data_IF_969326098304
#
_entry.id   IF_969326098304
#
_cell.length_a   1.000
_cell.length_b   1.000
_cell.length_c   1.000
_cell.angle_alpha   90.00
_cell.angle_beta   90.00
_cell.angle_gamma   90.00
#
_symmetry.space_group_name_H-M   'P 1'
#
loop_
_entity.id
_entity.type
_entity.pdbx_description
1 polymer ?
#
# COMPACT_ATOMS: atom_id res chain seq x y z
N UNK A 1 31.88 54.04 -65.08
CA UNK A 1 32.16 53.54 -63.60
C UNK A 1 30.40 53.35 -63.02
N UNK A 2 30.86 52.76 -61.85
CA UNK A 2 29.59 52.11 -61.13
C UNK A 2 28.14 51.54 -61.42
N UNK A 3 27.89 50.62 -61.61
CA UNK A 3 27.25 50.31 -60.29
C UNK A 3 26.74 48.58 -60.18
N UNK A 4 27.57 47.85 -59.26
CA UNK A 4 27.40 46.21 -58.33
C UNK A 4 26.89 46.37 -57.46
N UNK A 5 25.54 46.35 -57.53
CA UNK A 5 24.70 45.95 -56.14
C UNK A 5 23.52 44.91 -56.61
N UNK A 6 23.58 43.83 -55.85
CA UNK A 6 22.37 43.03 -55.33
C UNK A 6 21.82 41.93 -56.11
N UNK A 7 22.53 40.80 -56.00
CA UNK A 7 21.36 39.83 -56.69
C UNK A 7 21.53 38.48 -55.51
N UNK A 8 21.37 39.05 -54.28
CA UNK A 8 21.57 37.69 -53.34
C UNK A 8 20.66 37.64 -52.08
N UNK A 9 20.17 38.78 -52.10
CA UNK A 9 18.75 39.02 -50.79
C UNK A 9 17.50 37.88 -50.80
N UNK A 10 17.29 37.59 -52.12
CA UNK A 10 16.18 36.40 -52.12
C UNK A 10 16.29 34.98 -51.28
N UNK A 11 17.19 34.36 -51.33
CA UNK A 11 18.08 32.85 -51.25
C UNK A 11 17.49 32.90 -49.79
N UNK A 12 18.34 33.80 -48.50
CA UNK A 12 18.21 34.14 -47.50
C UNK A 12 16.53 34.02 -46.50
N UNK A 13 15.79 34.51 -46.81
CA UNK A 13 14.11 35.07 -46.64
C UNK A 13 14.08 33.49 -46.82
N UNK A 14 13.47 32.52 -47.58
CA UNK A 14 12.86 31.44 -47.68
C UNK A 14 14.10 30.11 -47.10
N UNK A 15 14.75 30.33 -46.71
CA UNK A 15 15.60 29.23 -45.53
C UNK A 15 15.29 29.61 -44.54
N UNK A 16 14.97 31.02 -43.89
CA UNK A 16 14.98 31.14 -42.82
C UNK A 16 13.24 30.71 -42.31
N UNK A 17 12.15 31.13 -43.24
CA UNK A 17 11.06 31.21 -43.00
C UNK A 17 10.66 29.81 -42.77
N UNK A 18 11.29 28.64 -43.43
CA UNK A 18 11.04 26.94 -43.62
C UNK A 18 11.57 26.28 -42.39
N UNK A 19 12.55 27.16 -42.26
CA UNK A 19 12.82 26.78 -40.35
C UNK A 19 12.39 27.09 -39.31
N UNK A 20 11.85 28.02 -39.18
CA UNK A 20 10.86 28.87 -38.37
C UNK A 20 9.54 27.96 -38.45
N UNK A 21 8.99 27.73 -39.31
CA UNK A 21 7.79 27.20 -39.46
C UNK A 21 7.87 25.51 -38.98
N UNK A 22 8.95 24.70 -39.21
CA UNK A 22 8.98 23.90 -38.55
C UNK A 22 9.47 23.95 -37.20
N UNK A 23 10.18 24.22 -37.02
CA UNK A 23 10.10 24.80 -35.29
C UNK A 23 9.38 25.19 -34.24
N UNK A 24 7.73 25.77 -34.91
CA UNK A 24 6.59 26.00 -34.63
C UNK A 24 5.98 24.62 -34.55
N UNK A 25 5.61 24.10 -35.38
CA UNK A 25 5.37 22.61 -35.17
C UNK A 25 6.17 21.35 -34.33
N UNK A 26 7.27 21.48 -34.18
CA UNK A 26 7.92 20.50 -33.29
C UNK A 26 7.49 21.17 -31.45
N UNK A 27 7.56 22.29 -31.31
CA UNK A 27 7.22 22.80 -30.29
C UNK A 27 6.24 22.05 -29.59
N UNK A 28 4.57 22.56 -30.10
CA UNK A 28 3.57 21.92 -29.22
C UNK A 28 3.39 20.51 -29.31
N UNK A 29 4.43 19.77 -30.47
CA UNK A 29 3.93 18.10 -30.57
C UNK A 29 5.16 17.39 -29.47
N UNK A 30 6.15 18.15 -28.81
CA UNK A 30 6.96 17.85 -27.93
C UNK A 30 5.92 17.95 -26.60
N UNK A 31 5.69 19.26 -26.39
CA UNK A 31 4.74 19.38 -25.01
C UNK A 31 3.47 18.35 -24.83
N UNK A 32 2.68 18.38 -26.17
CA UNK A 32 1.46 17.02 -26.10
C UNK A 32 2.09 15.71 -25.34
N UNK A 33 3.33 15.57 -26.47
CA UNK A 33 4.00 13.65 -26.04
C UNK A 33 4.29 13.93 -24.07
N UNK A 34 4.46 14.75 -23.46
CA UNK A 34 4.72 14.74 -22.29
C UNK A 34 3.98 15.17 -21.04
N UNK A 35 2.35 15.14 -21.40
CA UNK A 35 0.83 15.05 -21.06
C UNK A 35 0.78 13.24 -20.92
N UNK A 36 1.34 12.56 -21.82
CA UNK A 36 0.21 11.28 -21.70
C UNK A 36 1.86 10.54 -20.68
N UNK A 37 2.45 10.49 -19.96
CA UNK A 37 3.27 9.64 -19.20
C UNK A 37 2.92 9.64 -17.95
N UNK A 38 2.18 10.63 -17.26
CA UNK A 38 1.40 10.90 -16.15
C UNK A 38 0.52 9.32 -15.88
N UNK A 39 1.14 8.67 -15.49
CA UNK A 39 0.26 7.65 -14.91
C UNK A 39 -0.08 8.03 -13.11
N UNK A 40 -1.72 8.41 -13.10
CA UNK A 40 -2.10 8.94 -11.76
C UNK A 40 -1.93 7.52 -11.48
N UNK A 41 -0.83 7.36 -10.76
CA UNK A 41 -0.71 6.13 -9.10
C UNK A 41 -1.49 6.92 -8.33
N UNK A 42 -2.90 7.09 -8.39
CA UNK A 42 -3.39 7.67 -6.66
C UNK A 42 -3.77 6.53 -6.31
N UNK A 43 -2.86 5.93 -5.25
CA UNK A 43 -3.13 4.95 -4.34
C UNK A 43 -4.27 5.85 -3.26
N UNK A 44 -5.15 5.43 -3.47
CA UNK A 44 -6.26 6.48 -2.54
C UNK A 44 -6.45 5.70 -1.12
N UNK A 45 -5.61 6.81 -0.37
CA UNK A 45 -5.52 6.68 0.99
C UNK A 45 -6.34 5.76 1.58
N UNK A 46 -7.73 6.50 1.33
CA UNK A 46 -9.33 5.90 1.71
C UNK A 46 -8.65 4.57 1.85
N UNK A 47 -9.06 3.85 0.43
CA UNK A 47 -9.47 2.83 0.41
C UNK A 47 -7.99 2.23 1.04
N UNK A 48 -6.90 2.33 1.91
CA UNK A 48 -5.97 1.89 2.58
C UNK A 48 -5.18 0.98 1.98
N UNK A 49 -5.23 0.62 0.20
CA UNK A 49 -4.69 -0.24 -0.15
C UNK A 49 -2.98 -0.98 0.08
N UNK A 50 -2.93 -2.26 0.28
CA UNK A 50 -1.43 -2.64 1.03
C UNK A 50 -1.41 -4.06 -0.42
N UNK A 51 0.00 -3.61 -0.89
CA UNK A 51 0.42 -4.83 -1.47
C UNK A 51 1.22 -5.93 -0.36
N UNK A 52 0.88 -7.42 -0.77
CA UNK A 52 1.37 -8.14 -0.07
C UNK A 52 1.70 -9.07 -1.26
N UNK A 53 3.01 -9.74 -0.44
CA UNK A 53 3.43 -11.27 -1.36
C UNK A 53 3.54 -12.11 0.02
N UNK A 54 2.83 -13.50 -0.66
CA UNK A 54 3.14 -14.72 0.42
C UNK A 54 3.74 -15.91 -0.15
N UNK A 55 5.12 -16.63 0.26
CA UNK A 55 6.02 -17.28 -0.32
C UNK A 55 5.25 -18.94 0.33
N UNK A 56 4.38 -19.01 1.09
CA UNK A 56 3.42 -19.92 1.39
C UNK A 56 1.95 -19.76 1.03
N UNK A 57 1.53 -21.12 1.03
CA UNK A 57 -0.33 -21.06 1.16
C UNK A 57 -1.06 -20.21 2.51
N UNK A 58 -1.28 -19.02 2.33
CA UNK A 58 -1.89 -18.36 3.18
C UNK A 58 -3.53 -18.39 3.35
N UNK A 59 -4.44 -18.67 4.51
CA UNK A 59 -5.67 -19.01 4.73
C UNK A 59 -6.22 -17.44 4.91
N UNK A 60 -7.49 -17.33 4.36
CA UNK A 60 -8.08 -16.14 4.57
C UNK A 60 -9.50 -16.46 4.87
N UNK A 61 -10.98 -15.93 5.46
CA UNK A 61 -12.20 -16.37 5.66
C UNK A 61 -12.45 -17.29 4.26
N UNK A 62 -13.06 -18.50 4.36
CA UNK A 62 -13.20 -18.97 3.31
C UNK A 62 -12.59 -19.24 1.85
N UNK A 63 -11.42 -18.79 2.04
CA UNK A 63 -10.21 -19.14 1.20
C UNK A 63 -8.83 -19.51 1.59
N UNK A 64 -8.05 -20.35 0.78
CA UNK A 64 -6.88 -20.18 0.65
C UNK A 64 -5.79 -19.75 -0.52
N UNK A 65 -5.55 -18.43 -0.30
CA UNK A 65 -4.46 -17.76 -1.18
C UNK A 65 -3.36 -18.69 -1.53
N UNK A 66 -2.61 -18.92 -2.91
CA UNK A 66 -1.63 -19.15 -3.12
C UNK A 66 -0.19 -18.41 -2.99
N UNK A 67 0.93 -19.27 -2.74
CA UNK A 67 1.97 -18.19 -3.21
C UNK A 67 1.85 -17.21 -4.34
N UNK A 68 2.15 -16.21 -4.11
CA UNK A 68 1.79 -14.81 -4.81
C UNK A 68 1.70 -13.31 -4.76
N UNK A 69 1.69 -12.74 -5.40
CA UNK A 69 0.90 -11.37 -4.89
C UNK A 69 -0.19 -10.92 -4.83
N UNK A 70 -0.65 -10.30 -4.49
CA UNK A 70 -1.61 -10.15 -3.64
C UNK A 70 -2.43 -8.17 -2.93
N UNK A 71 -3.23 -7.91 -3.66
CA UNK A 71 -3.23 -6.31 -2.79
C UNK A 71 -4.84 -6.53 -2.11
N UNK A 72 -4.49 -6.08 -0.64
CA UNK A 72 -5.51 -5.77 -0.16
C UNK A 72 -6.09 -4.62 0.11
N UNK A 73 -7.44 -4.57 -0.01
CA UNK A 73 -7.68 -3.05 -0.10
C UNK A 73 -9.41 -2.85 0.79
N UNK A 74 -9.56 -1.73 1.44
CA UNK A 74 -11.03 -1.47 1.44
C UNK A 74 -11.80 -1.04 0.52
N UNK A 75 -13.53 -1.84 0.19
CA UNK A 75 -14.36 -1.92 -0.26
C UNK A 75 -14.41 0.10 -0.15
N UNK A 76 -14.65 0.75 -1.04
CA UNK A 76 -15.08 2.30 -1.88
C UNK A 76 -16.65 2.08 -0.94
N UNK A 77 -16.43 2.35 0.61
CA UNK A 77 -17.84 2.52 0.99
C UNK A 77 -18.21 3.99 2.14
N UNK A 78 -18.32 4.67 2.22
CA UNK A 78 -18.76 5.63 3.06
C UNK A 78 -19.23 5.13 4.64
N UNK A 79 -19.91 4.40 4.57
CA UNK A 79 -20.38 3.58 5.95
C UNK A 79 -20.12 2.35 6.80
N UNK A 80 -19.22 1.48 6.07
CA UNK A 80 -18.86 0.50 5.92
C UNK A 80 -17.31 0.30 5.52
N UNK A 81 -15.94 0.91 6.88
CA UNK A 81 -15.20 0.18 6.81
C UNK A 81 -14.51 -0.92 6.73
N UNK A 82 -14.85 -1.92 7.08
CA UNK A 82 -14.50 -3.43 7.71
C UNK A 82 -14.73 -4.30 6.62
N UNK A 83 -15.00 -4.17 4.71
CA UNK A 83 -15.45 -4.62 3.95
C UNK A 83 -14.08 -4.74 3.26
N UNK A 84 -13.22 -5.89 3.64
CA UNK A 84 -11.53 -5.97 2.84
C UNK A 84 -12.42 -7.02 1.34
N UNK A 85 -11.16 -6.52 0.13
CA UNK A 85 -11.23 -6.88 -0.68
C UNK A 85 -9.94 -7.45 -1.05
N UNK A 86 -9.89 -8.54 -1.53
CA UNK A 86 -8.50 -8.89 -1.78
C UNK A 86 -8.34 -9.33 -3.45
N UNK A 87 -7.58 -8.64 -3.87
CA UNK A 87 -6.64 -9.11 -5.53
C UNK A 87 -5.72 -10.15 -5.71
N UNK A 88 -5.71 -10.90 -6.55
CA UNK A 88 -4.55 -11.27 -7.09
C UNK A 88 -3.91 -10.60 -7.88
N UNK A 89 -2.12 -10.98 -7.96
CA UNK A 89 -1.73 -9.94 -9.14
C UNK A 89 -0.82 -10.54 -10.16
N UNK A 90 -1.49 -10.53 -11.24
CA UNK A 90 -0.34 -11.78 -12.17
C UNK A 90 0.98 -10.86 -12.61
N UNK A 91 1.78 -11.86 -13.19
CA UNK A 91 2.74 -11.63 -13.98
C UNK A 91 2.91 -10.16 -14.48
N UNK A 92 1.62 -9.73 -15.23
CA UNK A 92 2.01 -8.57 -16.02
C UNK A 92 1.90 -7.10 -15.51
N UNK A 93 0.92 -7.39 -13.51
CA UNK A 93 0.55 -6.90 -12.74
C UNK A 93 -0.62 -6.48 -12.82
N UNK A 94 -1.61 -7.21 -13.50
CA UNK A 94 -3.02 -7.44 -13.93
C UNK A 94 -3.39 -7.57 -11.99
N UNK A 95 -4.90 -7.09 -11.84
CA UNK A 95 -5.89 -7.20 -9.89
C UNK A 95 -6.48 -8.02 -11.23
N UNK A 96 -6.70 -9.19 -10.53
CA UNK A 96 -7.64 -10.28 -10.06
C UNK A 96 -8.80 -10.48 -8.87
N UNK A 97 -10.16 -10.31 -9.27
CA UNK A 97 -10.81 -10.27 -7.70
C UNK A 97 -10.62 -11.70 -7.76
N UNK A 98 -10.31 -11.72 -5.98
CA UNK A 98 -10.49 -12.84 -5.57
C UNK A 98 -11.57 -13.29 -4.69
N UNK A 99 -12.06 -12.33 -3.74
CA UNK A 99 -12.69 -12.59 -2.67
C UNK A 99 -13.04 -10.86 -1.60
N UNK A 100 -14.14 -10.88 -1.23
CA UNK A 100 -14.44 -10.12 -0.08
C UNK A 100 -14.66 -10.76 1.06
N UNK A 101 -14.34 -9.84 2.28
CA UNK A 101 -14.31 -10.42 3.35
C UNK A 101 -14.75 -9.44 4.73
N UNK A 102 -15.94 -9.72 5.13
CA UNK A 102 -16.21 -9.22 6.41
C UNK A 102 -15.33 -9.08 7.07
N UNK A 103 -14.89 -8.17 7.83
CA UNK A 103 -14.02 -7.79 9.25
C UNK A 103 -14.30 -7.31 10.23
N UNK A 104 -13.91 -7.57 11.50
CA UNK A 104 -13.86 -6.47 12.82
C UNK A 104 -12.83 -5.43 12.58
N UNK A 105 -13.29 -4.63 13.23
CA UNK A 105 -11.77 -3.56 13.90
C UNK A 105 -11.19 -4.11 14.73
N UNK A 106 -9.76 -3.94 14.97
CA UNK A 106 -9.10 -4.04 15.82
C UNK A 106 -7.91 -2.98 15.85
N UNK A 107 -7.44 -2.77 17.21
CA UNK A 107 -7.06 -1.71 17.45
C UNK A 107 -5.36 -2.14 18.28
N UNK A 108 -4.49 -0.79 18.08
CA UNK A 108 -3.28 -1.08 18.78
C UNK A 108 -3.04 0.46 19.12
N UNK A 109 -2.05 0.32 20.19
CA UNK A 109 -1.76 1.17 21.46
C UNK A 109 -0.81 1.66 20.56
N UNK A 110 0.27 1.19 19.94
CA UNK A 110 1.05 2.23 18.93
C UNK A 110 0.76 2.53 17.44
N UNK A 111 -0.14 2.75 17.24
CA UNK A 111 0.54 3.02 15.42
C UNK A 111 1.82 2.71 14.56
N UNK A 112 1.63 1.95 13.70
CA UNK A 112 2.99 1.23 13.06
C UNK A 112 2.93 2.22 11.65
N UNK A 113 4.43 2.51 11.76
CA UNK A 113 4.97 2.50 10.87
C UNK A 113 5.21 2.32 9.79
N UNK A 114 4.87 0.90 9.65
CA UNK A 114 4.97 -0.05 8.41
C UNK A 114 3.84 -0.68 8.73
N UNK A 115 3.48 -1.80 7.19
CA UNK A 115 2.50 -2.77 7.29
C UNK A 115 2.52 -3.86 8.10
N UNK A 116 1.69 -4.08 8.94
CA UNK A 116 1.87 -5.35 9.77
C UNK A 116 0.40 -6.10 9.60
N UNK A 117 0.95 -7.66 9.42
CA UNK A 117 0.00 -9.04 8.96
C UNK A 117 0.16 -9.93 10.08
N UNK A 118 -0.38 -9.93 11.32
CA UNK A 118 -0.20 -10.52 12.20
C UNK A 118 -1.64 -11.97 11.58
N UNK A 119 -0.37 -13.26 12.32
CA UNK A 119 -1.14 -14.31 11.77
C UNK A 119 -1.61 -15.50 12.83
N UNK A 120 -2.38 -16.18 12.72
CA UNK A 120 -3.13 -16.74 13.25
C UNK A 120 -2.14 -18.11 13.66
N UNK A 121 -2.13 -18.79 15.14
CA UNK A 121 -1.21 -19.79 15.04
C UNK A 121 -2.38 -21.23 14.82
N UNK A 122 -1.65 -21.58 13.93
CA UNK A 122 -2.25 -23.20 13.45
C UNK A 122 -1.52 -24.14 13.71
N UNK A 123 -2.10 -25.49 13.68
CA UNK A 123 -1.14 -26.73 13.52
C UNK A 123 -0.37 -26.81 12.61
N UNK A 124 0.66 -27.76 13.06
CA UNK A 124 1.82 -27.51 11.95
C UNK A 124 1.45 -28.57 10.61
N UNK A 125 1.55 -28.10 9.27
CA UNK A 125 1.09 -28.70 8.12
C UNK A 125 0.33 -27.82 7.54
N UNK A 126 -0.66 -27.12 8.75
CA UNK A 126 -1.57 -25.93 8.25
C UNK A 126 -1.35 -24.56 7.45
N UNK A 127 -2.16 -24.21 6.24
CA UNK A 127 -1.52 -22.45 6.32
C UNK A 127 -2.09 -21.78 7.28
N UNK A 128 -1.03 -20.70 7.61
CA UNK A 128 -0.64 -19.81 8.36
C UNK A 128 -2.08 -18.82 7.77
N UNK A 129 -3.11 -19.00 9.24
CA UNK A 129 -4.25 -17.88 8.78
C UNK A 129 -4.23 -16.36 9.32
N UNK A 130 -4.62 -15.19 8.31
CA UNK A 130 -4.45 -13.98 8.86
C UNK A 130 -5.39 -13.73 10.03
N UNK A 131 -4.97 -13.13 10.82
CA UNK A 131 -5.77 -13.21 12.45
C UNK A 131 -5.87 -11.51 11.75
N UNK A 132 -5.29 -10.67 11.56
CA UNK A 132 -5.38 -8.96 11.49
C UNK A 132 -4.08 -8.55 10.85
N UNK A 133 -4.92 -7.41 9.65
CA UNK A 133 -3.99 -6.65 9.33
C UNK A 133 -4.49 -5.00 9.76
N UNK A 134 -2.76 -4.36 9.70
CA UNK A 134 -2.51 -2.96 10.13
C UNK A 134 -2.03 -2.21 9.14
N UNK A 135 -2.79 -1.42 8.43
CA UNK A 135 -2.32 -0.19 7.31
C UNK A 135 -0.98 0.71 8.10
N UNK A 136 0.19 1.20 7.60
CA UNK A 136 0.54 2.36 8.61
C UNK A 136 0.38 3.05 8.43
N UNK A 137 0.92 4.18 9.55
CA UNK A 137 0.09 5.37 10.05
C UNK A 137 -1.51 5.31 10.47
N UNK A 138 -2.21 3.88 9.96
CA UNK A 138 -3.34 4.17 11.53
C UNK A 138 -3.22 2.80 12.29
N UNK A 139 -3.42 3.35 13.88
CA UNK A 139 -3.87 2.83 14.80
C UNK A 139 -4.81 1.47 15.30
N UNK A 140 -5.68 1.49 14.05
CA UNK A 140 -6.54 0.86 13.80
C UNK A 140 -6.47 -0.18 12.50
N UNK A 141 -6.63 -1.53 13.00
CA UNK A 141 -6.57 -2.74 11.73
C UNK A 141 -7.90 -3.35 11.50
N UNK A 142 -8.03 -4.56 10.27
CA UNK A 142 -8.76 -5.46 10.41
C UNK A 142 -8.69 -6.58 10.68
N UNK A 143 -9.51 -7.39 11.99
CA UNK A 143 -9.23 -8.46 12.32
C UNK A 143 -9.98 -9.82 11.41
N UNK A 144 -9.78 -10.45 10.87
CA UNK A 144 -10.74 -11.03 9.98
C UNK A 144 -11.30 -12.45 10.68
N UNK A 145 -12.60 -12.73 10.88
CA UNK A 145 -13.30 -13.68 11.24
C UNK A 145 -13.32 -14.95 10.35
N UNK A 146 -12.83 -15.85 11.64
CA UNK A 146 -12.97 -17.21 10.89
C UNK A 146 -14.67 -18.29 11.47
N UNK A 147 -15.20 -18.80 10.41
CA UNK A 147 -16.32 -19.48 11.11
C UNK A 147 -15.62 -20.83 11.51
N UNK A 148 -16.74 -21.59 12.39
CA UNK A 148 -16.24 -22.70 13.91
C UNK A 148 -15.71 -23.56 12.61
N UNK A 149 -16.42 -24.07 12.13
CA UNK A 149 -16.25 -24.90 10.82
C UNK A 149 -14.49 -25.16 10.32
N UNK A 150 -14.28 -23.83 9.56
CA UNK A 150 -12.89 -23.71 9.02
C UNK A 150 -11.77 -23.79 10.26
N UNK A 151 -12.08 -23.12 11.53
CA UNK A 151 -10.88 -23.66 12.92
C UNK A 151 -11.24 -25.21 13.18
N UNK A 152 -12.48 -25.77 13.04
CA UNK A 152 -11.65 -27.41 13.49
C UNK A 152 -11.76 -28.06 11.90
N UNK A 153 -11.99 -27.60 10.69
CA UNK A 153 -11.49 -28.59 9.69
C UNK A 153 -9.88 -28.67 9.54
N UNK A 154 -9.19 -27.20 9.77
CA UNK A 154 -7.73 -27.62 9.56
C UNK A 154 -6.84 -28.02 10.60
N UNK A 155 -7.73 -27.98 11.99
CA UNK A 155 -7.42 -29.06 13.15
C UNK A 155 -7.15 -30.37 12.60
N UNK A 156 -8.02 -30.77 12.02
CA UNK A 156 -8.39 -32.51 11.24
C UNK A 156 -7.72 -32.86 10.04
N UNK A 157 -6.99 -31.67 9.68
CA UNK A 157 -6.04 -32.05 8.89
C UNK A 157 -4.42 -32.44 8.89
N UNK A 158 -4.16 -34.17 9.29
CA UNK A 158 -3.17 -35.07 9.61
C UNK A 158 -2.20 -33.90 8.89
N UNK A 159 -1.07 -34.03 10.41
CA UNK A 159 -0.04 -33.04 9.28
C UNK A 159 0.55 -34.01 8.12
N UNK A 160 1.21 -34.00 6.82
CA UNK A 160 1.91 -34.17 6.29
C UNK A 160 2.48 -35.59 7.03
N UNK A 161 2.99 -37.03 6.11
CA UNK A 161 3.40 -37.92 7.15
C UNK A 161 5.09 -36.78 6.72
N UNK A 162 5.92 -37.28 8.55
CA UNK A 162 7.06 -36.65 8.59
C UNK A 162 7.87 -37.75 7.48
N UNK A 163 8.95 -36.91 6.57
CA UNK A 163 9.76 -37.98 5.85
C UNK A 163 10.39 -38.94 6.69
N UNK A 164 10.37 -40.24 6.07
CA UNK A 164 10.63 -41.42 6.31
C UNK A 164 12.28 -41.41 6.60
N UNK A 165 13.18 -41.86 8.23
CA UNK A 165 14.02 -41.83 7.88
C UNK A 165 14.80 -43.19 6.42
N UNK A 166 15.55 -42.62 6.06
CA UNK A 166 16.21 -43.34 4.98
C UNK A 166 16.74 -45.16 5.74
N UNK A 167 16.34 -46.01 5.01
CA UNK A 167 16.82 -47.20 5.44
C UNK A 167 17.85 -47.62 6.17
N UNK A 168 18.11 -47.04 7.13
CA UNK A 168 19.38 -47.82 7.94
C UNK A 168 20.25 -48.75 7.21
N UNK A 169 21.46 -48.47 6.49
CA UNK A 169 21.94 -49.75 6.54
C UNK A 169 22.40 -50.72 7.23
N UNK A 170 22.40 -52.15 6.96
CA UNK A 170 22.20 -53.09 8.00
C UNK A 170 23.96 -52.68 8.74
N UNK A 171 23.79 -53.52 9.70
CA UNK A 171 24.52 -53.08 10.91
C UNK A 171 25.89 -54.26 10.47
N UNK A 172 27.28 -53.54 10.02
CA UNK A 172 28.64 -54.39 10.15
C UNK A 172 29.06 -54.58 11.72
N UNK A 173 29.67 -55.41 11.69
CA UNK A 173 30.13 -55.74 13.01
C UNK A 173 31.09 -54.92 13.73
N UNK A 174 30.69 -54.74 15.41
CA UNK A 174 31.86 -54.00 16.13
C UNK A 174 32.96 -54.98 16.78
N UNK A 175 33.85 -54.10 16.42
CA UNK A 175 35.42 -54.59 17.54
C UNK A 175 35.19 -53.75 19.08
N UNK A 176 35.80 -54.80 20.26
CA UNK A 176 35.36 -54.78 21.56
C UNK A 176 35.42 -53.17 21.94
N UNK A 177 34.62 -53.02 22.88
CA UNK A 177 34.56 -52.05 24.15
C UNK A 177 35.95 -51.67 24.47
N UNK A 178 36.61 -50.81 24.69
CA UNK A 178 37.39 -50.35 25.74
C UNK A 178 36.67 -49.07 26.78
N UNK A 179 36.97 -49.59 27.73
CA UNK A 179 36.50 -48.75 29.13
C UNK A 179 37.10 -47.77 29.36
N UNK A 180 36.09 -46.66 29.47
CA UNK A 180 36.80 -45.46 30.33
C UNK A 180 35.26 -45.48 31.15
N UNK A 181 35.81 -45.07 32.49
CA UNK A 181 34.65 -44.21 33.45
C UNK A 181 34.57 -43.18 33.47
N UNK A 182 32.64 -42.67 34.21
CA UNK A 182 32.80 -41.61 34.95
C UNK A 182 31.15 -42.07 35.35
N UNK A 183 30.98 -41.76 36.43
CA UNK A 183 30.10 -41.59 37.23
C UNK A 183 28.97 -40.69 37.19
N UNK A 184 27.87 -41.25 37.70
CA UNK A 184 26.57 -39.97 37.52
C UNK A 184 26.29 -39.15 38.15
N UNK A 185 25.81 -38.30 37.63
CA UNK A 185 24.98 -37.39 38.87
C UNK A 185 23.41 -36.49 38.08
N UNK A 186 22.71 -37.13 39.02
CA UNK A 186 21.09 -37.09 39.68
C UNK A 186 21.02 -35.49 39.98
N UNK A 187 20.26 -34.67 38.98
CA UNK A 187 19.89 -33.46 39.45
C UNK A 187 17.71 -33.47 39.78
N UNK A 188 17.48 -33.51 40.64
CA UNK A 188 16.15 -33.77 41.16
C UNK A 188 15.43 -32.57 40.55
N UNK A 189 13.64 -33.32 40.76
CA UNK A 189 12.67 -32.75 40.01
C UNK A 189 12.03 -32.02 42.05
N UNK A 190 11.64 -30.69 42.36
CA UNK A 190 11.10 -29.95 42.91
C UNK A 190 10.39 -28.84 41.69
N UNK A 191 8.78 -28.72 41.18
CA UNK A 191 7.45 -28.67 42.19
C UNK A 191 7.67 -27.55 42.49
N UNK A 192 6.67 -26.75 41.92
CA UNK A 192 5.75 -25.38 42.13
C UNK A 192 5.74 -24.37 43.20
N UNK A 193 5.82 -23.74 43.57
CA UNK A 193 5.15 -22.94 44.44
C UNK A 193 4.56 -21.46 43.89
N UNK A 194 3.07 -21.00 44.30
CA UNK A 194 2.51 -19.76 43.42
C UNK A 194 2.75 -19.14 44.94
N UNK A 195 2.63 -17.69 44.64
CA UNK A 195 2.88 -16.44 45.59
C UNK A 195 2.23 -15.02 45.02
N UNK A 196 1.49 -14.88 44.87
CA UNK A 196 0.72 -13.78 44.87
C UNK A 196 0.20 -12.77 46.36
N UNK A 197 0.88 -11.95 46.29
CA UNK A 197 0.67 -10.42 47.17
C UNK A 197 1.32 -9.58 46.81
N UNK A 198 0.76 -8.41 45.98
CA UNK A 198 -0.39 -7.55 46.49
C UNK A 198 0.52 -6.92 48.05
N UNK A 199 1.13 -5.35 47.36
CA UNK A 199 1.46 -3.74 48.23
C UNK A 199 1.73 -2.89 47.27
N UNK A 200 1.32 -1.70 47.00
CA UNK A 200 1.24 -0.86 48.09
C UNK A 200 0.52 0.46 47.34
N UNK A 201 -1.23 0.35 47.84
CA UNK A 201 -1.35 1.68 47.51
C UNK A 201 -1.90 2.36 48.79
N UNK A 202 -0.93 3.81 48.52
CA UNK A 202 -1.20 4.74 49.79
C UNK A 202 -0.87 6.29 48.90
N UNK A 203 -0.96 7.04 48.42
CA UNK A 203 -2.49 7.98 49.09
C UNK A 203 -3.00 9.02 47.95
N UNK A 204 -3.93 9.28 47.99
CA UNK A 204 -4.44 10.71 47.49
C UNK A 204 -4.85 12.11 48.19
N UNK A 205 -4.42 13.35 48.04
CA UNK A 205 -5.36 14.19 48.11
C UNK A 205 -5.49 14.97 46.92
N UNK A 206 -6.61 14.90 46.68
CA UNK A 206 -7.06 16.31 45.66
C UNK A 206 -6.78 17.61 46.60
N UNK A 207 -6.78 18.87 45.94
CA UNK A 207 -7.80 19.79 45.33
C UNK A 207 -7.96 20.44 44.11
N UNK A 208 -9.24 20.45 44.05
CA UNK A 208 -9.97 21.32 42.57
C UNK A 208 -9.88 22.75 43.76
N UNK A 209 -9.55 23.88 43.16
CA UNK A 209 -10.89 24.47 42.97
C UNK A 209 -11.13 25.61 41.37
N UNK A 210 -12.02 25.55 41.06
CA UNK A 210 -12.67 26.18 39.89
C UNK A 210 -11.96 27.29 39.47
N UNK A 211 -11.80 27.68 38.15
CA UNK A 211 -11.86 28.81 37.29
C UNK A 211 -12.49 28.79 35.86
N UNK A 212 -13.70 29.07 35.94
CA UNK A 212 -14.53 28.90 34.27
C UNK A 212 -13.59 30.20 33.47
N UNK A 213 -13.99 30.34 32.20
CA UNK A 213 -13.91 31.19 31.50
C UNK A 213 -12.80 31.58 30.34
N UNK A 214 -12.15 32.23 29.53
CA UNK A 214 -13.72 32.25 28.01
C UNK A 214 -12.53 32.28 27.07
N UNK A 215 -13.18 31.64 25.95
CA UNK A 215 -13.38 31.93 24.59
C UNK A 215 -11.90 32.06 24.20
N UNK A 216 -10.99 30.66 23.62
CA UNK A 216 -10.59 30.83 22.29
C UNK A 216 -10.96 29.45 21.68
N UNK A 217 -11.92 29.07 21.23
CA UNK A 217 -11.69 28.55 19.79
C UNK A 217 -11.05 29.31 18.35
N UNK A 218 -10.38 28.94 18.42
CA UNK A 218 -9.19 28.87 16.98
C UNK A 218 -9.24 27.58 16.28
N UNK A 219 -10.31 27.63 15.58
CA UNK A 219 -10.19 26.76 14.73
C UNK A 219 -8.61 26.19 14.07
N UNK A 220 -8.57 25.38 13.71
CA UNK A 220 -7.27 25.05 13.03
C UNK A 220 -7.64 25.46 11.51
N UNK A 221 -6.17 26.15 10.91
CA UNK A 221 -6.96 27.01 9.44
C UNK A 221 -6.68 25.98 8.76
N UNK A 222 -8.12 25.77 8.04
CA UNK A 222 -8.11 24.94 6.96
C UNK A 222 -8.29 25.48 5.47
N UNK A 223 -7.73 26.35 5.64
CA UNK A 223 -7.50 27.25 4.59
C UNK A 223 -6.34 26.84 3.34
N UNK A 224 -6.49 25.45 3.10
CA UNK A 224 -5.49 25.11 2.25
C UNK A 224 -5.44 25.83 0.83
N UNK A 225 -4.24 25.82 0.09
CA UNK A 225 -4.09 26.33 -1.14
C UNK A 225 -5.14 26.16 -2.11
N UNK A 226 -6.32 25.49 -2.17
CA UNK A 226 -7.47 25.19 -3.07
C UNK A 226 -7.57 26.24 -3.76
N UNK A 227 -7.93 27.52 -3.14
CA UNK A 227 -8.30 28.74 -3.67
C UNK A 227 -7.16 29.28 -5.21
N UNK A 228 -5.81 29.36 -4.48
CA UNK A 228 -4.87 29.35 -5.70
C UNK A 228 -5.26 29.26 -6.89
N UNK A 229 -5.31 27.60 -6.75
CA UNK A 229 -5.38 26.91 -8.20
C UNK A 229 -6.35 26.58 -9.29
N UNK A 230 -7.45 27.34 -8.66
CA UNK A 230 -9.10 27.61 -9.03
C UNK A 230 -8.90 28.59 -10.18
N UNK A 231 -8.15 29.77 -9.17
CA UNK A 231 -7.84 31.32 -10.09
C UNK A 231 -6.51 30.54 -11.58
N UNK A 232 -5.96 30.01 -11.34
CA UNK A 232 -4.84 29.59 -12.74
C UNK A 232 -5.22 28.79 -13.86
N UNK A 233 -6.37 28.07 -12.90
CA UNK A 233 -7.09 27.38 -14.47
C UNK A 233 -8.25 28.33 -15.47
N UNK A 234 -9.00 29.05 -14.04
CA UNK A 234 -9.84 29.95 -15.57
C UNK A 234 -8.88 31.25 -15.83
N UNK A 235 -8.12 31.87 -15.50
CA UNK A 235 -6.94 32.39 -16.18
C UNK A 235 -6.18 31.30 -17.39
N UNK A 236 -6.11 30.50 -17.58
CA UNK A 236 -5.56 29.69 -18.78
C UNK A 236 -7.04 28.82 -19.72
N UNK A 237 -7.84 28.78 -19.03
CA UNK A 237 -8.89 28.39 -20.22
C UNK A 237 -9.56 30.02 -20.75
N UNK A 238 -9.75 30.93 -20.35
CA UNK A 238 -9.66 32.59 -20.56
C UNK A 238 -9.08 32.92 -21.86
N UNK A 239 -7.75 32.67 -21.59
CA UNK A 239 -6.93 33.07 -22.22
C UNK A 239 -7.05 32.40 -23.96
N UNK A 240 -6.95 30.77 -23.83
CA UNK A 240 -7.71 30.42 -24.83
C UNK A 240 -8.82 30.75 -25.81
N UNK A 241 -9.92 30.75 -25.41
CA UNK A 241 -10.70 31.28 -24.92
C UNK A 241 -10.87 32.11 -26.47
N UNK A 242 -10.14 33.44 -25.75
CA UNK A 242 -9.85 34.51 -26.44
C UNK A 242 -9.40 34.64 -27.83
N UNK A 243 -8.09 33.87 -27.94
CA UNK A 243 -7.19 33.70 -28.74
C UNK A 243 -8.24 33.11 -30.30
N UNK A 244 -8.94 31.98 -29.87
CA UNK A 244 -9.60 31.12 -30.42
C UNK A 244 -10.46 32.05 -31.52
N UNK A 245 -11.55 33.48 -30.57
CA UNK A 245 -12.65 34.46 -30.71
C UNK A 245 -11.41 35.48 -31.74
N UNK A 246 -10.02 35.87 -31.51
CA UNK A 246 -9.56 36.28 -32.42
C UNK A 246 -9.17 35.63 -33.60
N UNK A 247 -9.02 34.54 -33.62
CA UNK A 247 -8.69 33.71 -34.87
C UNK A 247 -9.89 33.90 -35.67
N UNK A 248 -11.14 33.33 -35.16
CA UNK A 248 -12.10 33.37 -36.11
C UNK A 248 -12.97 34.33 -36.33
N UNK A 249 -12.32 35.80 -35.70
CA UNK A 249 -12.67 37.06 -36.22
C UNK A 249 -11.50 37.66 -37.19
N UNK A 250 -10.67 37.26 -37.44
CA UNK A 250 -9.55 37.43 -38.77
C UNK A 250 -9.49 36.35 -39.65
N UNK A 251 -10.17 35.04 -39.61
CA UNK A 251 -10.78 34.22 -40.78
C UNK A 251 -11.88 34.84 -41.25
N UNK A 252 -12.94 35.45 -40.83
CA UNK A 252 -13.82 36.25 -41.26
C UNK A 252 -13.83 37.64 -41.96
N UNK A 253 -12.97 37.85 -41.48
CA UNK A 253 -12.02 39.29 -42.20
C UNK A 253 -11.35 38.49 -43.45
N UNK A 254 -10.76 37.90 -43.28
CA UNK A 254 -10.14 37.38 -44.67
C UNK A 254 -11.32 36.71 -45.93
N UNK A 255 -11.96 36.12 -45.13
CA UNK A 255 -13.28 35.77 -46.48
C UNK A 255 -14.00 36.87 -46.97
N UNK A 256 -14.23 38.02 -46.79
CA UNK A 256 -14.64 38.94 -46.88
C UNK A 256 -13.63 40.03 -47.87
N UNK A 257 -12.83 39.68 -47.93
CA UNK A 257 -11.83 40.65 -48.92
C UNK A 257 -11.65 39.82 -50.20
#
# INVERSE_FOLDING_TARGET
MQVFVNRNYATTKEKLEMTIKWNRLLLPACLALIGFTMKTASADEWNKEMDLQFNAPVQVPGHVLQPGKYVFRLADSNSDRNIVQIFAVDEAGRENFVTTILTVSDYRMKTPDKPIVEFEERHSGDPEAIKSWFYPGANTGWHFVYPKSERLEVANVAPPPAPAPPPAAEPLPQPPVETAEETPQEAPVVAVEKEVLISEIESIPDPIPDSQAEADRSLPETAGHSAALLLAGVLTAGAGLFALLLSLRRSRIQAEA
#
